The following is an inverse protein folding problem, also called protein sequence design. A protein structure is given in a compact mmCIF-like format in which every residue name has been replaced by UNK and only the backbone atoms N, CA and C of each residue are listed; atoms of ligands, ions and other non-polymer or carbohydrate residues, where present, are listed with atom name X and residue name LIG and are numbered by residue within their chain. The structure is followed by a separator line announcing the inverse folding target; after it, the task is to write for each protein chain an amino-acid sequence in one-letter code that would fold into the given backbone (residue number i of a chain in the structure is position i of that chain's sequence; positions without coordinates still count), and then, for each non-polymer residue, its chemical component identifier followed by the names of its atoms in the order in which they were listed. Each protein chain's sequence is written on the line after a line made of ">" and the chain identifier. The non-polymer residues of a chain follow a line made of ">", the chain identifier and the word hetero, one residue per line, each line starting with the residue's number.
data_IF_210577386774
#
_entry.id   IF_210577386774
#
_cell.length_a   1.000
_cell.length_b   1.000
_cell.length_c   1.000
_cell.angle_alpha   90.00
_cell.angle_beta   90.00
_cell.angle_gamma   90.00
#
_symmetry.space_group_name_H-M   'P 1'
#
loop_
_entity.id
_entity.type
_entity.pdbx_description
1 polymer ?
#
# COMPACT_ATOMS: atom_id res chain seq x y z
N UNK A 1 3.42 -9.66 2.90
CA UNK A 1 2.02 -10.32 2.84
C UNK A 1 1.97 -11.38 1.40
N UNK A 2 1.62 -12.49 1.72
CA UNK A 2 1.35 -13.35 0.44
C UNK A 2 0.78 -12.84 -0.88
N UNK A 3 0.49 -12.91 -2.03
CA UNK A 3 -0.18 -12.09 -3.21
C UNK A 3 -1.56 -12.20 -2.91
N UNK A 4 -1.97 -14.08 -2.83
CA UNK A 4 -3.45 -14.49 -2.17
C UNK A 4 -3.77 -13.40 -1.45
N UNK A 5 -3.19 -12.86 -0.32
CA UNK A 5 -3.70 -11.98 1.08
C UNK A 5 -3.83 -10.39 0.23
N UNK A 6 -2.44 -10.03 -0.60
CA UNK A 6 -3.20 -8.51 -1.40
C UNK A 6 -4.68 -8.88 -2.01
N UNK A 7 -4.42 -9.54 -3.03
CA UNK A 7 -6.13 -9.58 -3.76
C UNK A 7 -7.09 -9.78 -2.93
N UNK A 8 -7.17 -10.26 -1.79
CA UNK A 8 -8.38 -10.64 -0.93
C UNK A 8 -8.49 -9.26 -0.35
N UNK A 9 -7.63 -8.55 -0.13
CA UNK A 9 -7.63 -7.36 0.75
C UNK A 9 -8.00 -6.33 0.34
N UNK A 10 -7.73 -5.87 -1.56
CA UNK A 10 -8.38 -5.24 -2.36
C UNK A 10 -9.62 -5.25 -2.67
N UNK A 11 -9.61 -6.43 -2.79
CA UNK A 11 -11.23 -6.96 -2.75
C UNK A 11 -12.54 -6.44 -2.15
N UNK A 12 -12.06 -7.15 -0.67
CA UNK A 12 -12.49 -6.85 0.62
C UNK A 12 -12.86 -4.80 0.94
N UNK A 13 -11.61 -4.52 0.87
CA UNK A 13 -11.63 -2.91 1.31
C UNK A 13 -12.84 -2.20 -0.02
N UNK A 14 -12.71 -2.93 -1.01
CA UNK A 14 -13.14 -1.82 -2.51
C UNK A 14 -11.98 -0.77 -2.46
N UNK A 15 -11.30 -1.06 -2.41
CA UNK A 15 -10.20 0.25 -2.24
C UNK A 15 -8.93 -0.56 -3.06
N UNK A 16 -8.12 0.55 -3.77
CA UNK A 16 -7.08 0.45 -4.53
C UNK A 16 -5.82 -0.27 -3.69
N UNK A 17 -4.84 -0.89 -3.90
CA UNK A 17 -3.65 -1.19 -2.72
C UNK A 17 -3.47 0.12 -2.94
N UNK A 18 -2.51 0.99 -1.97
CA UNK A 18 -1.64 2.26 -1.74
C UNK A 18 -0.18 1.41 -2.68
N UNK A 19 0.27 2.62 -2.84
CA UNK A 19 1.56 2.51 -3.65
C UNK A 19 2.73 2.06 -2.66
N UNK A 20 3.44 0.99 -3.07
CA UNK A 20 4.36 0.88 -2.11
C UNK A 20 6.06 1.80 -1.71
N UNK A 21 5.96 1.78 -0.61
CA UNK A 21 6.50 2.90 -0.39
C UNK A 21 8.17 2.63 0.80
N UNK A 22 8.87 2.48 0.08
CA UNK A 22 10.24 2.38 1.30
C UNK A 22 10.81 3.55 2.43
N UNK A 23 11.56 3.41 3.34
CA UNK A 23 11.34 4.49 4.19
C UNK A 23 13.11 4.56 4.00
N UNK A 24 13.73 5.99 4.38
CA UNK A 24 15.10 6.60 4.37
C UNK A 24 15.65 5.75 5.35
N UNK A 25 15.24 5.97 6.72
CA UNK A 25 15.66 5.11 7.79
C UNK A 25 15.78 3.67 7.70
N UNK A 26 15.18 2.96 6.97
CA UNK A 26 15.27 2.03 6.84
C UNK A 26 16.54 1.35 5.58
N UNK A 27 16.32 2.00 4.81
CA UNK A 27 17.43 2.23 3.37
C UNK A 27 18.43 2.46 4.45
N UNK A 28 19.02 3.59 4.93
CA UNK A 28 20.66 3.72 5.58
C UNK A 28 20.76 2.43 6.91
N UNK A 29 19.72 2.23 7.35
CA UNK A 29 19.93 1.04 7.87
C UNK A 29 20.30 0.14 7.79
N UNK A 30 19.84 -0.52 6.33
CA UNK A 30 20.46 -1.84 5.61
C UNK A 30 22.50 -0.94 5.40
N UNK A 31 22.43 -0.36 4.81
CA UNK A 31 24.21 0.11 4.80
C UNK A 31 24.72 0.80 5.92
N UNK A 32 23.89 0.52 7.26
CA UNK A 32 24.52 0.90 8.36
C UNK A 32 25.68 2.31 8.62
N UNK A 33 24.26 3.51 7.76
CA UNK A 33 24.29 4.66 7.87
C UNK A 33 22.93 5.36 8.29
N UNK A 34 22.70 4.54 9.29
CA UNK A 34 21.43 5.11 10.63
C UNK A 34 21.68 6.50 10.94
N UNK A 35 22.73 7.08 11.11
CA UNK A 35 23.36 7.93 11.55
C UNK A 35 23.82 9.79 10.76
N UNK A 36 23.47 9.12 9.87
CA UNK A 36 23.48 10.06 8.69
C UNK A 36 21.80 10.21 8.18
N UNK A 37 21.13 9.75 8.61
CA UNK A 37 19.50 10.22 8.32
C UNK A 37 18.81 11.78 8.35
N UNK A 38 18.86 12.68 9.53
CA UNK A 38 18.67 13.89 9.53
C UNK A 38 19.54 14.20 7.83
N UNK A 39 21.09 14.82 8.17
CA UNK A 39 21.68 15.16 7.14
C UNK A 39 20.93 15.08 5.53
N UNK A 40 21.00 13.61 5.30
CA UNK A 40 20.34 13.08 4.32
C UNK A 40 18.85 13.43 3.81
N UNK A 41 18.02 13.36 4.92
CA UNK A 41 16.40 13.95 4.84
C UNK A 41 16.93 15.61 4.11
N UNK A 42 17.74 16.06 5.34
CA UNK A 42 17.94 18.00 4.53
C UNK A 42 18.22 18.07 3.43
N UNK A 43 19.30 17.50 3.23
CA UNK A 43 19.57 17.41 1.46
C UNK A 43 18.48 17.26 0.82
N UNK A 44 17.71 16.08 1.07
CA UNK A 44 16.41 15.78 0.20
C UNK A 44 15.34 16.72 -0.18
N UNK A 45 15.57 17.00 0.80
CA UNK A 45 14.09 18.91 1.22
C UNK A 45 14.80 19.96 0.61
N UNK A 46 16.45 19.94 0.39
CA UNK A 46 16.98 21.44 0.01
C UNK A 46 16.85 21.42 -1.87
N UNK A 47 17.04 19.97 -2.19
CA UNK A 47 16.49 20.04 -3.56
C UNK A 47 15.11 19.88 -4.12
N UNK A 48 14.46 19.97 -3.15
CA UNK A 48 13.19 20.01 -3.06
C UNK A 48 12.72 18.60 -3.90
N UNK A 49 12.98 17.79 -3.36
CA UNK A 49 12.42 16.26 -4.09
C UNK A 49 11.78 15.62 -3.06
N UNK A 50 10.46 16.81 -2.31
CA UNK A 50 9.45 16.57 -1.66
C UNK A 50 8.34 16.73 -2.53
N UNK A 51 7.58 15.74 -2.75
CA UNK A 51 5.87 16.54 -3.75
C UNK A 51 4.85 15.79 -2.67
N UNK A 52 5.08 15.46 -1.75
CA UNK A 52 4.00 14.55 -0.79
C UNK A 52 3.11 13.60 -1.67
N UNK A 53 3.54 13.44 -3.07
CA UNK A 53 3.28 11.83 -3.56
C UNK A 53 4.36 10.81 -4.07
N UNK A 54 5.15 11.06 -4.83
CA UNK A 54 6.62 9.93 -5.11
C UNK A 54 7.32 10.22 -3.68
N UNK A 55 7.47 11.50 -3.04
CA UNK A 55 8.63 11.29 -2.61
C UNK A 55 8.15 12.26 -0.82
N UNK A 56 7.68 11.71 0.04
CA UNK A 56 6.62 12.51 1.23
C UNK A 56 7.76 12.08 2.54
N UNK A 57 7.20 13.12 3.69
CA UNK A 57 7.39 12.98 5.28
C UNK A 57 6.71 11.91 5.55
N UNK A 58 7.55 11.13 6.44
CA UNK A 58 6.81 9.83 7.86
C UNK A 58 6.57 11.10 8.70
N UNK A 59 5.31 11.31 8.67
CA UNK A 59 5.26 12.08 9.71
C UNK A 59 5.01 11.16 11.46
N UNK A 60 4.72 9.95 11.19
CA UNK A 60 4.80 8.96 12.58
C UNK A 60 6.41 8.94 13.01
N UNK A 61 7.10 9.33 12.01
CA UNK A 61 8.56 8.76 12.54
C UNK A 61 9.83 9.92 11.77
N UNK A 62 9.02 11.26 12.20
CA UNK A 62 10.18 12.35 11.42
C UNK A 62 11.65 12.37 12.02
N UNK A 63 12.82 12.58 11.54
CA UNK A 63 12.68 13.22 9.63
C UNK A 63 12.71 12.13 8.81
N UNK A 64 12.38 10.77 8.85
CA UNK A 64 12.30 9.88 7.42
C UNK A 64 11.22 10.47 6.83
N UNK A 65 12.01 9.63 5.35
CA UNK A 65 10.52 10.59 3.88
C UNK A 65 10.92 8.85 3.57
N UNK A 66 9.82 8.56 2.86
CA UNK A 66 8.93 7.79 2.39
C UNK A 66 8.85 7.67 0.68
N UNK A 67 9.52 7.23 -0.20
CA UNK A 67 9.76 7.04 -1.43
C UNK A 67 8.66 5.57 -2.72
N UNK A 68 8.40 5.78 -3.43
CA UNK A 68 7.90 4.75 -4.38
C UNK A 68 9.31 5.09 -5.10
N UNK A 69 8.95 3.91 -6.02
CA UNK A 69 10.02 4.13 -7.24
C UNK A 69 10.50 5.20 -8.12
N UNK A 70 9.09 5.68 -8.70
CA UNK A 70 10.27 6.87 -8.76
C UNK A 70 10.54 8.29 -8.04
N UNK A 71 9.71 7.95 -7.19
CA UNK A 71 10.77 9.06 -6.34
C UNK A 71 11.93 8.65 -5.47
N UNK A 72 12.30 7.61 -5.68
CA UNK A 72 13.78 6.95 -5.35
C UNK A 72 14.55 6.98 -6.36
N UNK A 73 13.99 7.00 -7.29
CA UNK A 73 14.90 7.25 -8.80
C UNK A 73 15.36 8.37 -8.84
N UNK A 74 14.70 9.08 -8.78
CA UNK A 74 14.75 11.00 -8.38
C UNK A 74 16.01 11.15 -7.41
N UNK A 75 15.87 10.90 -6.69
CA UNK A 75 16.38 11.10 -5.58
C UNK A 75 17.72 10.24 -5.19
N UNK A 76 17.99 9.36 -6.18
CA UNK A 76 19.42 8.50 -6.10
C UNK A 76 20.56 9.31 -6.07
N UNK A 77 20.91 10.56 -6.62
CA UNK A 77 22.27 11.03 -6.83
C UNK A 77 22.50 11.43 -4.94
N UNK A 78 21.68 12.10 -4.98
CA UNK A 78 21.61 12.30 -2.83
C UNK A 78 22.19 10.99 -2.35
N UNK A 79 21.19 10.16 -2.55
CA UNK A 79 21.68 8.53 -1.69
C UNK A 79 23.00 7.81 -2.38
N UNK A 80 23.30 7.91 -3.55
CA UNK A 80 24.47 7.66 -4.25
C UNK A 80 25.78 8.20 -2.75
N UNK A 81 25.25 9.02 -2.27
CA UNK A 81 26.46 9.97 -1.24
C UNK A 81 27.08 9.17 -0.28
N UNK A 82 25.89 8.32 -0.13
CA UNK A 82 25.12 7.68 1.50
C UNK A 82 25.75 6.18 1.25
N UNK A 83 25.05 5.32 -0.06
CA UNK A 83 24.83 4.03 -0.02
C UNK A 83 25.79 3.72 -1.67
N UNK A 84 26.00 2.74 -1.45
CA UNK A 84 26.74 1.61 -2.55
C UNK A 84 25.83 1.94 -3.61
N UNK A 85 25.91 1.82 -4.80
CA UNK A 85 25.21 2.10 -6.53
C UNK A 85 24.99 0.53 -6.44
N UNK A 86 25.19 -0.39 -6.03
CA UNK A 86 24.73 -2.08 -6.65
C UNK A 86 23.32 -2.15 -5.59
N UNK A 87 23.55 -1.30 -3.90
CA UNK A 87 22.25 -1.53 -3.04
C UNK A 87 21.13 -0.51 -3.36
N UNK A 88 21.66 0.35 -4.38
CA UNK A 88 20.27 1.20 -4.27
C UNK A 88 19.58 0.85 -5.50
N UNK A 89 20.70 0.35 -6.77
CA UNK A 89 19.79 -0.19 -7.81
C UNK A 89 19.03 -1.51 -7.41
N UNK A 90 19.44 -2.75 -6.74
CA UNK A 90 18.77 -3.74 -6.20
C UNK A 90 17.65 -3.37 -5.24
N UNK A 91 17.37 -2.25 -4.79
CA UNK A 91 16.67 -1.75 -3.93
C UNK A 91 15.59 -1.14 -5.27
N UNK A 92 16.03 -0.63 -5.69
CA UNK A 92 14.96 0.49 -6.90
C UNK A 92 14.40 -0.95 -7.67
N UNK A 93 14.94 -2.10 -8.03
CA UNK A 93 14.49 -3.02 -9.01
C UNK A 93 13.58 -3.82 -8.26
N UNK A 94 13.61 -4.39 -7.13
CA UNK A 94 12.95 -4.50 -5.91
C UNK A 94 11.61 -3.87 -5.69
N UNK A 95 11.35 -2.55 -5.83
CA UNK A 95 10.54 -1.32 -5.54
C UNK A 95 9.41 -1.38 -6.65
N UNK A 96 10.18 -1.49 -8.17
CA UNK A 96 9.54 -1.67 -9.25
C UNK A 96 8.53 -2.91 -9.18
N UNK A 97 9.30 -4.29 -8.82
CA UNK A 97 8.90 -5.21 -9.13
C UNK A 97 7.15 -5.13 -7.88
N UNK A 98 7.39 -4.59 -7.00
CA UNK A 98 6.36 -4.55 -5.71
C UNK A 98 5.12 -3.92 -6.55
N UNK A 99 5.84 -2.68 -6.90
CA UNK A 99 4.51 -1.74 -7.29
C UNK A 99 4.05 -2.11 -8.64
N UNK A 100 4.62 -3.08 -9.60
CA UNK A 100 3.86 -3.86 -10.58
C UNK A 100 3.16 -5.05 -10.24
N UNK A 101 3.56 -5.40 -8.74
CA UNK A 101 2.53 -6.66 -8.30
C UNK A 101 1.74 -5.94 -7.97
N UNK A 102 1.67 -5.24 -7.07
CA UNK A 102 0.53 -4.32 -6.77
C UNK A 102 -0.66 -3.92 -7.39
N UNK A 103 0.03 -3.31 -8.87
CA UNK A 103 -0.49 -2.71 -10.03
C UNK A 103 -2.00 -4.13 -10.42
N UNK A 104 -0.94 -5.41 -10.74
CA UNK A 104 -1.63 -6.37 -10.96
C UNK A 104 -2.85 -6.70 -10.44
N UNK A 105 -2.85 -6.67 -8.73
CA UNK A 105 -3.95 -6.79 -7.79
C UNK A 105 -4.69 -5.62 -8.09
N UNK A 106 -4.42 -4.54 -8.04
CA UNK A 106 -5.50 -3.51 -8.13
C UNK A 106 -6.40 -3.80 -9.84
N UNK A 107 -5.77 -4.39 -10.85
CA UNK A 107 -6.49 -4.46 -12.06
C UNK A 107 -7.56 -5.48 -11.82
N UNK A 108 -7.01 -6.69 -11.18
CA UNK A 108 -7.73 -7.85 -10.59
C UNK A 108 -8.84 -7.59 -10.41
N UNK A 109 -8.39 -6.90 -8.85
CA UNK A 109 -9.90 -6.17 -8.21
C UNK A 109 -10.74 -5.52 -8.82
N UNK A 110 -9.86 -4.31 -10.10
CA UNK A 110 -11.05 -2.89 -10.23
C UNK A 110 -11.83 -4.09 -11.81
N UNK A 111 -11.81 -5.31 -12.41
CA UNK A 111 -12.29 -6.14 -12.80
C UNK A 111 -12.76 -7.05 -12.16
N UNK A 112 -12.86 -7.42 -11.17
CA UNK A 112 -13.86 -8.02 -10.20
C UNK A 112 -15.26 -7.04 -9.85
N UNK A 113 -14.98 -5.94 -9.70
CA UNK A 113 -16.12 -4.72 -9.48
C UNK A 113 -16.55 -4.67 -10.73
N UNK A 114 -16.02 -4.83 -12.13
CA UNK A 114 -16.92 -4.38 -13.40
C UNK A 114 -17.96 -5.51 -13.73
N UNK A 115 -17.50 -6.63 -13.08
CA UNK A 115 -18.86 -8.30 -13.24
C UNK A 115 -20.18 -7.48 -13.29
N UNK A 116 -20.68 -8.34 -13.41
CA UNK A 116 -22.46 -8.11 -12.49
C UNK A 116 -22.46 -9.26 -11.78
N UNK A 117 -23.67 -9.31 -10.82
CA UNK A 117 -23.75 -9.38 -9.74
C UNK A 117 -24.00 -11.47 -10.49
N UNK A 118 -25.09 -11.30 -11.52
CA UNK A 118 -25.66 -13.07 -12.16
C UNK A 118 -24.62 -13.18 -12.59
N UNK A 119 -22.89 -12.39 -13.08
CA UNK A 119 -22.05 -13.19 -14.00
C UNK A 119 -21.03 -14.31 -12.99
N UNK A 120 -21.37 -12.89 -11.62
CA UNK A 120 -20.23 -13.48 -11.15
C UNK A 120 -20.97 -14.79 -10.00
N UNK A 121 -22.30 -15.07 -10.23
CA UNK A 121 -22.74 -16.47 -9.21
C UNK A 121 -22.37 -17.53 -10.85
N UNK A 122 -22.43 -16.68 -12.12
CA UNK A 122 -22.61 -17.81 -12.92
C UNK A 122 -20.83 -18.53 -12.88
N UNK A 123 -20.15 -17.79 -13.06
CA UNK A 123 -18.74 -18.21 -13.02
C UNK A 123 -18.41 -19.11 -11.63
N UNK A 124 -19.09 -18.06 -10.55
CA UNK A 124 -18.97 -19.65 -9.45
C UNK A 124 -19.31 -20.78 -9.33
N UNK A 125 -20.30 -20.66 -9.96
CA UNK A 125 -21.04 -22.14 -10.31
C UNK A 125 -20.29 -22.81 -11.03
N UNK A 126 -19.82 -22.58 -11.76
CA UNK A 126 -19.32 -22.66 -13.43
C UNK A 126 -17.98 -23.45 -12.80
N UNK A 127 -17.14 -22.73 -12.23
CA UNK A 127 -16.08 -22.84 -11.67
C UNK A 127 -16.06 -23.85 -10.59
N UNK A 128 -16.82 -24.00 -9.69
CA UNK A 128 -17.29 -24.88 -8.92
C UNK A 128 -17.62 -26.39 -9.00
N UNK A 129 -18.56 -26.30 -10.40
CA UNK A 129 -19.16 -28.03 -10.87
C UNK A 129 -17.45 -28.36 -12.05
N UNK A 130 -16.48 -27.68 -12.53
CA UNK A 130 -15.63 -28.67 -13.00
C UNK A 130 -14.79 -29.03 -12.45
N UNK A 131 -14.98 -30.20 -12.83
CA UNK A 131 -13.85 -31.36 -12.20
C UNK A 131 -12.54 -31.33 -12.71
N UNK A 132 -11.34 -31.04 -12.01
CA UNK A 132 -9.88 -31.07 -11.77
C UNK A 132 -8.79 -32.07 -11.60
N UNK A 133 -8.46 -32.54 -12.68
CA UNK A 133 -7.17 -33.81 -12.71
C UNK A 133 -6.19 -33.52 -11.98
N UNK A 134 -5.83 -32.76 -11.34
CA UNK A 134 -4.71 -32.05 -10.84
C UNK A 134 -4.10 -31.05 -9.80
N UNK A 135 -4.08 -31.50 -9.46
CA UNK A 135 -3.65 -30.84 -7.34
C UNK A 135 -3.07 -29.28 -8.04
N UNK A 136 -2.13 -28.69 -8.27
CA UNK A 136 -2.06 -27.63 -9.10
C UNK A 136 -3.32 -26.80 -9.47
N UNK A 137 -4.09 -27.15 -10.17
CA UNK A 137 -5.63 -26.47 -10.89
C UNK A 137 -6.47 -26.39 -9.51
N UNK A 138 -6.56 -27.68 -8.98
CA UNK A 138 -7.52 -27.42 -7.92
C UNK A 138 -6.96 -26.77 -6.79
N UNK A 139 -5.83 -26.30 -6.35
CA UNK A 139 -5.69 -24.96 -5.56
C UNK A 139 -5.91 -23.56 -6.08
N UNK A 140 -5.37 -23.50 -7.39
CA UNK A 140 -5.66 -22.47 -8.50
C UNK A 140 -7.96 -21.62 -8.59
N UNK A 141 -8.26 -23.20 -8.55
CA UNK A 141 -9.44 -22.64 -8.44
C UNK A 141 -10.12 -22.43 -7.40
N UNK A 142 -9.42 -23.02 -6.15
CA UNK A 142 -9.75 -22.78 -4.62
C UNK A 142 -9.63 -21.64 -4.56
N UNK A 143 -8.64 -20.82 -5.41
CA UNK A 143 -8.27 -19.52 -5.12
C UNK A 143 -9.25 -18.54 -5.81
N UNK A 144 -9.80 -18.51 -6.53
CA UNK A 144 -10.65 -18.43 -7.74
C UNK A 144 -12.24 -18.15 -7.37
N UNK A 145 -12.44 -19.79 -6.81
CA UNK A 145 -13.72 -19.39 -5.76
C UNK A 145 -13.47 -18.17 -4.82
N UNK A 146 -12.71 -18.56 -3.72
CA UNK A 146 -12.45 -17.32 -2.78
C UNK A 146 -12.62 -16.04 -3.05
N UNK A 147 -11.74 -15.32 -3.95
CA UNK A 147 -11.71 -14.28 -4.84
C UNK A 147 -12.87 -13.64 -5.11
N UNK A 148 -13.79 -14.83 -5.87
CA UNK A 148 -15.38 -14.25 -6.31
C UNK A 148 -16.40 -14.51 -4.77
N UNK A 149 -16.26 -15.39 -4.35
CA UNK A 149 -17.19 -15.09 -3.01
C UNK A 149 -16.81 -13.88 -2.03
N UNK A 150 -15.49 -13.75 -2.40
CA UNK A 150 -15.16 -12.17 -1.44
C UNK A 150 -15.84 -10.94 -2.08
N UNK A 151 -15.50 -11.35 -2.94
CA UNK A 151 -16.59 -9.91 -4.12
C UNK A 151 -17.71 -10.19 -3.85
N UNK A 152 -18.87 -11.21 -4.17
CA UNK A 152 -19.97 -10.98 -3.78
C UNK A 152 -20.41 -10.92 -2.18
N UNK A 153 -19.18 -11.24 -1.35
CA UNK A 153 -19.43 -10.75 0.23
C UNK A 153 -19.29 -9.21 0.45
N UNK A 154 -18.37 -8.65 -0.48
CA UNK A 154 -18.28 -7.18 -0.60
C UNK A 154 -19.22 -6.15 -1.26
N UNK A 155 -20.16 -6.53 -1.92
CA UNK A 155 -21.26 -5.88 -2.81
C UNK A 155 -22.56 -6.46 -1.18
N UNK A 156 -22.31 -7.17 -0.28
CA UNK A 156 -23.43 -7.24 0.48
C UNK A 156 -23.89 -6.05 1.38
N UNK A 157 -24.70 -5.80 1.42
CA UNK A 157 -25.05 -4.76 2.52
C UNK A 157 -24.57 -4.69 4.10
N UNK A 158 -24.24 -6.02 4.48
CA UNK A 158 -23.64 -6.00 5.95
C UNK A 158 -22.24 -5.81 5.72
N UNK A 159 -21.53 -6.24 4.86
CA UNK A 159 -20.36 -5.55 4.37
C UNK A 159 -20.05 -4.29 4.40
N UNK A 160 -21.14 -3.51 3.98
CA UNK A 160 -21.13 -1.53 3.79
C UNK A 160 -21.33 -1.65 5.15
N UNK A 161 -21.92 -2.28 5.94
CA UNK A 161 -22.13 -1.97 7.58
C UNK A 161 -20.94 -2.35 8.19
N UNK A 162 -20.21 -2.89 8.24
CA UNK A 162 -19.19 -3.80 8.52
C UNK A 162 -17.86 -2.63 8.03
N UNK A 163 -17.78 -2.10 7.44
CA UNK A 163 -16.97 -1.27 6.43
C UNK A 163 -16.87 0.18 7.45
N UNK A 164 -18.14 1.12 7.35
CA UNK A 164 -18.63 2.16 8.04
C UNK A 164 -18.09 1.87 9.51
N UNK A 165 -18.66 0.59 10.43
CA UNK A 165 -17.98 0.63 11.73
C UNK A 165 -16.54 0.32 11.82
N UNK A 166 -16.02 -0.38 10.79
CA UNK A 166 -14.53 -0.22 11.14
C UNK A 166 -13.42 1.07 10.93
N UNK A 167 -14.41 1.33 9.90
CA UNK A 167 -13.84 3.07 9.63
C UNK A 167 -14.15 4.54 10.60
N UNK A 168 -15.16 4.19 11.48
CA UNK A 168 -15.48 5.02 12.67
C UNK A 168 -14.59 4.38 13.79
N UNK A 169 -14.31 3.23 14.16
CA UNK A 169 -13.53 2.60 15.20
C UNK A 169 -11.99 3.30 15.15
N UNK A 170 -11.66 3.35 13.42
CA UNK A 170 -10.17 3.60 13.33
C UNK A 170 -10.52 5.10 13.65
N UNK A 171 -11.14 5.88 13.23
CA UNK A 171 -11.14 7.45 13.35
C UNK A 171 -11.39 7.96 14.94
N UNK A 172 -12.06 7.12 15.61
CA UNK A 172 -11.98 6.98 17.00
C UNK A 172 -10.47 6.74 17.50
N UNK A 173 -9.71 5.71 17.15
CA UNK A 173 -8.31 5.24 17.81
C UNK A 173 -7.56 6.50 17.41
N UNK A 174 -7.43 7.17 16.34
CA UNK A 174 -6.87 7.95 15.47
C UNK A 174 -6.94 9.27 16.72
N UNK A 175 -8.22 9.45 16.76
CA UNK A 175 -8.75 11.10 17.24
C UNK A 175 -7.99 10.22 19.14
N UNK A 176 -8.03 9.54 19.60
CA UNK A 176 -8.05 9.26 20.81
C UNK A 176 -6.18 9.25 20.94
N UNK A 177 -5.27 8.54 20.19
CA UNK A 177 -4.23 8.77 19.89
C UNK A 177 -3.23 10.07 19.92
N UNK A 178 -3.68 10.80 18.60
CA UNK A 178 -3.22 11.58 17.91
C UNK A 178 -3.75 13.18 18.59
N UNK A 179 -4.68 13.06 19.89
CA UNK A 179 -5.66 14.06 20.29
C UNK A 179 -4.56 15.07 20.77
N UNK A 180 -3.63 15.21 21.21
CA UNK A 180 -2.44 16.15 21.63
C UNK A 180 -1.64 16.42 20.29
N UNK A 181 -1.23 16.02 19.09
CA UNK A 181 -0.82 16.21 18.11
C UNK A 181 -1.71 17.72 17.11
N UNK A 182 -3.41 16.75 17.19
CA UNK A 182 -4.56 17.78 16.42
C UNK A 182 -4.63 18.80 17.60
N UNK A 183 -4.62 19.02 18.88
CA UNK A 183 -4.87 20.00 19.60
C UNK A 183 -4.06 20.86 19.62
N UNK A 184 -2.81 20.43 19.02
CA UNK A 184 -1.22 21.49 18.55
C UNK A 184 -1.61 22.09 17.34
N UNK A 185 -2.04 21.56 16.42
CA UNK A 185 -2.60 22.12 15.08
C UNK A 185 -3.37 22.82 14.73
N UNK A 186 -4.61 22.59 15.33
CA UNK A 186 -5.69 23.30 15.91
C UNK A 186 -5.21 25.21 16.75
N UNK A 187 -3.98 24.60 17.35
CA UNK A 187 -3.88 26.38 18.20
C UNK A 187 -3.26 26.88 17.44
N UNK A 188 -2.42 26.11 16.59
CA UNK A 188 -1.76 26.90 15.65
C UNK A 188 -2.08 27.51 14.25
N UNK A 189 -3.10 26.69 13.87
CA UNK A 189 -4.18 26.84 12.92
C UNK A 189 -5.10 28.66 13.36
N UNK A 190 -5.29 28.50 14.85
CA UNK A 190 -6.08 29.57 15.17
C UNK A 190 -5.30 31.00 15.36
N UNK A 191 -3.80 30.41 15.37
CA UNK A 191 -2.78 31.87 15.38
C UNK A 191 -1.91 32.00 14.46
N UNK A 192 -2.54 31.71 13.18
CA UNK A 192 -1.97 32.41 11.60
C UNK A 192 -3.54 32.59 10.77
N UNK A 193 -4.54 32.32 11.72
CA UNK A 193 -5.80 32.90 10.72
C UNK A 193 -5.89 34.57 11.36
#
# INVERSE_FOLDING_TARGET
>A
MKYKDKVLNAIKSRKDLEPVKISLRKLLASGNMENYLNLCADRLAEELKIDGEDTAFNFADFPDILFTSDGFFDCRRVLESYLPFDMLADTWQLLIEAERENEEVNRMAADFRKLKLRDLLKYYIKWQSQETKDDSEQEAKRLVCQWIAAELWSRSFFSGIWRKVREALLQLYVSWKYKGLFDIMRTAAEKYN
#
